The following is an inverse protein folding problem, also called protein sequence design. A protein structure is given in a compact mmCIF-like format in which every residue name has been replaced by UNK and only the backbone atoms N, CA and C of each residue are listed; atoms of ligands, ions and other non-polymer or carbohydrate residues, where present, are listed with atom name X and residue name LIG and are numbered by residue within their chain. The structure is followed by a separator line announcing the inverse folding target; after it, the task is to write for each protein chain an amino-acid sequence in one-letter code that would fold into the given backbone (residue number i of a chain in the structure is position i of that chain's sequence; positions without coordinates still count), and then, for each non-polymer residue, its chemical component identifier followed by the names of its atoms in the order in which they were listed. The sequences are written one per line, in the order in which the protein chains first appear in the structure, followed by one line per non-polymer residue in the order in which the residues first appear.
data_IF_656651554085
#
_entry.id   IF_656651554085
#
_cell.length_a   1.000
_cell.length_b   1.000
_cell.length_c   1.000
_cell.angle_alpha   90.00
_cell.angle_beta   90.00
_cell.angle_gamma   90.00
#
_symmetry.space_group_name_H-M   'P 1'
#
loop_
_entity.id
_entity.type
_entity.pdbx_description
1 polymer ?
#
# COMPACT_ATOMS: atom_id res chain seq x y z
N UNK A 1 19.23 -16.64 6.93
CA UNK A 1 18.05 -16.29 6.02
C UNK A 1 17.34 -17.63 5.20
N UNK A 2 17.41 -18.96 5.78
CA UNK A 2 16.26 -19.90 5.45
C UNK A 2 15.03 -19.93 5.98
N UNK A 3 15.19 -19.22 7.71
CA UNK A 3 14.23 -19.03 8.63
C UNK A 3 13.08 -18.16 8.43
N UNK A 4 13.84 -17.22 7.78
CA UNK A 4 13.03 -15.92 6.94
C UNK A 4 12.39 -16.43 5.92
N UNK A 5 13.04 -17.03 4.37
CA UNK A 5 12.51 -16.90 3.36
C UNK A 5 11.23 -18.30 3.66
N UNK A 6 11.27 -19.09 4.97
CA UNK A 6 9.98 -20.06 5.43
C UNK A 6 9.16 -19.21 5.48
N UNK A 7 8.91 -18.23 7.11
CA UNK A 7 7.81 -17.10 7.34
C UNK A 7 7.41 -16.39 6.25
N UNK A 8 8.38 -15.99 5.20
CA UNK A 8 7.77 -15.34 3.91
C UNK A 8 6.62 -16.42 3.25
N UNK A 9 7.05 -17.45 2.90
CA UNK A 9 6.63 -18.52 2.10
C UNK A 9 5.11 -18.86 3.17
N UNK A 10 5.49 -19.25 4.53
CA UNK A 10 4.36 -19.39 5.36
C UNK A 10 3.18 -17.95 5.15
N UNK A 11 3.81 -17.01 4.75
CA UNK A 11 2.92 -15.45 5.14
C UNK A 11 2.38 -15.35 3.69
N UNK A 12 3.20 -16.08 2.63
CA UNK A 12 2.46 -15.88 1.33
C UNK A 12 1.17 -17.47 1.32
N UNK A 13 1.51 -18.34 1.68
CA UNK A 13 0.85 -19.59 1.67
C UNK A 13 -0.38 -19.53 2.55
N UNK A 14 -0.42 -18.76 3.47
CA UNK A 14 -1.57 -18.67 4.95
C UNK A 14 -2.50 -17.81 4.41
N UNK A 15 -2.66 -17.14 2.80
CA UNK A 15 -3.45 -16.12 3.09
C UNK A 15 -4.06 -15.55 3.61
N UNK A 16 -2.66 -14.71 4.52
CA UNK A 16 -2.62 -13.46 5.13
C UNK A 16 -3.10 -12.05 4.16
N UNK A 17 -2.53 -12.28 2.89
CA UNK A 17 -2.84 -11.35 2.51
C UNK A 17 -4.00 -10.87 2.01
N UNK A 18 -5.12 -12.25 1.66
CA UNK A 18 -6.12 -12.02 0.99
C UNK A 18 -7.19 -11.73 2.81
N UNK A 19 -6.76 -11.98 3.57
CA UNK A 19 -7.68 -11.86 5.04
C UNK A 19 -7.08 -10.00 5.50
N UNK A 20 -5.84 -9.57 5.01
CA UNK A 20 -5.37 -8.29 5.50
C UNK A 20 -6.21 -7.31 4.24
N UNK A 21 -6.18 -7.96 2.72
CA UNK A 21 -7.03 -7.19 1.41
C UNK A 21 -8.61 -7.05 1.93
N UNK A 22 -9.46 -8.24 2.83
CA UNK A 22 -10.41 -8.01 3.04
C UNK A 22 -10.65 -7.00 3.84
N UNK A 23 -9.75 -7.05 5.42
CA UNK A 23 -9.73 -6.16 6.61
C UNK A 23 -9.81 -4.26 5.61
N UNK A 24 -8.88 -4.11 4.78
CA UNK A 24 -8.41 -2.84 4.26
C UNK A 24 -9.37 -2.54 3.76
N UNK A 25 -10.46 -3.27 2.91
CA UNK A 25 -11.31 -3.20 2.02
C UNK A 25 -12.34 -2.30 2.10
N UNK A 26 -12.59 -1.68 3.34
CA UNK A 26 -13.70 -0.55 4.34
C UNK A 26 -13.38 0.34 4.36
N UNK A 27 -11.41 0.70 4.72
CA UNK A 27 -11.14 1.71 4.34
C UNK A 27 -10.92 2.02 3.17
N UNK A 28 -10.21 1.49 2.38
CA UNK A 28 -9.65 1.46 1.22
C UNK A 28 -11.01 1.92 0.02
N UNK A 29 -12.50 1.39 -0.02
CA UNK A 29 -13.46 2.12 -0.36
C UNK A 29 -13.89 3.50 -0.04
N UNK A 30 -13.91 3.67 1.22
CA UNK A 30 -14.15 5.36 1.48
C UNK A 30 -12.71 6.43 0.76
N UNK A 31 -12.19 5.88 0.64
CA UNK A 31 -10.40 6.65 -0.07
C UNK A 31 -10.38 6.36 -1.92
N UNK A 32 -11.35 5.45 -2.24
CA UNK A 32 -11.24 5.30 -3.87
C UNK A 32 -12.41 4.94 -4.05
N UNK A 33 -13.19 5.95 -3.81
CA UNK A 33 -15.27 5.76 -4.04
C UNK A 33 -15.30 5.34 -5.74
N UNK A 34 -14.34 5.67 -6.61
CA UNK A 34 -14.85 4.93 -8.00
C UNK A 34 -14.60 3.75 -7.97
N UNK A 35 -13.38 3.59 -7.70
CA UNK A 35 -12.51 2.19 -7.85
C UNK A 35 -13.57 1.24 -6.92
N UNK A 36 -14.22 1.68 -5.91
CA UNK A 36 -15.20 0.69 -5.11
C UNK A 36 -16.32 0.18 -5.60
N UNK A 37 -16.83 1.10 -7.16
CA UNK A 37 -17.74 0.27 -7.29
C UNK A 37 -17.35 -0.64 -8.19
N UNK A 38 -16.54 -1.16 -9.02
CA UNK A 38 -15.60 -2.15 -9.77
C UNK A 38 -14.35 -3.10 -8.32
N UNK A 39 -15.72 -4.31 -8.32
CA UNK A 39 -15.09 -5.69 -7.80
C UNK A 39 -13.45 -5.95 -8.05
N UNK A 40 -13.34 -6.13 -9.31
CA UNK A 40 -11.67 -5.97 -10.08
C UNK A 40 -11.03 -5.32 -9.51
N UNK A 41 -10.93 -4.08 -9.83
CA UNK A 41 -10.18 -3.05 -9.55
C UNK A 41 -10.09 -2.78 -7.77
N UNK A 42 -10.90 -2.73 -7.18
CA UNK A 42 -11.23 -2.91 -5.43
C UNK A 42 -10.46 -3.90 -5.21
N UNK A 43 -10.02 -5.09 -5.61
CA UNK A 43 -9.42 -6.35 -5.24
C UNK A 43 -8.20 -6.21 -5.76
N UNK A 44 -8.11 -5.72 -6.87
CA UNK A 44 -6.07 -5.30 -7.24
C UNK A 44 -5.36 -4.13 -6.04
N UNK A 45 -6.76 -3.55 -6.05
CA UNK A 45 -5.95 -2.06 -4.99
C UNK A 45 -5.93 -2.71 -3.86
N UNK A 46 -6.77 -3.37 -2.92
CA UNK A 46 -6.34 -3.94 -1.73
C UNK A 46 -5.73 -5.01 -1.84
N UNK A 47 -5.07 -6.08 -2.55
CA UNK A 47 -4.38 -6.67 -2.85
C UNK A 47 -2.69 -6.01 -3.14
N UNK A 48 -2.86 -4.89 -3.62
CA UNK A 48 -1.22 -4.33 -3.54
C UNK A 48 -1.23 -3.42 -2.61
N UNK A 49 -1.79 -2.93 -2.22
CA UNK A 49 -1.41 -1.79 0.01
C UNK A 49 -1.87 -3.31 0.51
N UNK A 50 -1.66 -4.70 0.49
CA UNK A 50 -1.98 -5.73 1.57
C UNK A 50 -0.31 -6.19 1.41
N UNK A 51 -0.08 -6.55 0.06
CA UNK A 51 1.57 -6.81 -0.16
C UNK A 51 2.53 -5.87 0.06
N UNK A 52 2.20 -4.61 0.06
CA UNK A 52 3.04 -3.40 0.44
C UNK A 52 2.83 -3.40 1.91
N UNK A 53 2.02 -3.96 2.36
CA UNK A 53 2.34 -3.65 4.24
C UNK A 53 2.90 -4.97 4.53
N UNK A 54 2.62 -6.45 3.96
CA UNK A 54 3.65 -7.54 4.30
C UNK A 54 4.90 -7.65 3.78
N UNK A 55 5.63 -6.50 3.05
CA UNK A 55 6.95 -6.42 2.75
C UNK A 55 7.00 -7.46 1.38
N UNK A 56 6.03 -7.91 0.60
CA UNK A 56 5.81 -8.68 -0.51
C UNK A 56 5.80 -7.31 -1.45
N UNK A 57 6.72 -7.23 -1.65
CA UNK A 57 7.08 -5.94 -2.99
C UNK A 57 7.12 -6.60 -4.65
N UNK A 58 7.89 -8.21 -4.65
CA UNK A 58 7.57 -8.65 -5.69
C UNK A 58 6.02 -9.12 -6.26
N UNK A 59 4.86 -8.99 -4.96
CA UNK A 59 3.40 -9.34 -5.52
C UNK A 59 2.56 -7.80 -5.50
N UNK A 60 3.52 -6.94 -5.05
CA UNK A 60 2.49 -5.12 -4.92
C UNK A 60 2.54 -4.55 -5.96
N UNK A 61 3.85 -4.78 -6.65
CA UNK A 61 4.24 -4.29 -8.33
C UNK A 61 2.91 -4.54 -9.64
N UNK A 62 3.05 -5.73 -9.32
CA UNK A 62 1.95 -6.01 -10.22
C UNK A 62 0.38 -5.97 -9.90
N UNK A 63 0.01 -6.26 -9.07
CA UNK A 63 -1.44 -5.68 -8.17
C UNK A 63 -1.55 -4.49 -8.58
N UNK A 64 -0.57 -3.08 -8.51
CA UNK A 64 -0.47 -1.76 -8.36
C UNK A 64 -0.71 -1.50 -9.83
N UNK A 65 0.05 -1.95 -11.01
CA UNK A 65 -0.49 -2.27 -11.97
C UNK A 65 -2.44 -2.07 -12.72
N UNK A 66 -2.64 -3.34 -12.24
CA UNK A 66 -4.25 -3.61 -12.32
C UNK A 66 -4.37 -3.19 -11.68
N UNK A 67 -4.60 -2.77 -10.46
CA UNK A 67 -5.02 -1.61 -9.62
C UNK A 67 -5.21 0.17 -10.76
N UNK A 68 -4.46 0.40 -11.21
CA UNK A 68 -4.06 1.37 -12.38
C UNK A 68 -4.79 1.94 -13.17
N UNK A 69 -4.62 0.48 -13.70
CA UNK A 69 -5.37 0.52 -15.15
C UNK A 69 -6.66 0.30 -14.97
N UNK A 70 -7.48 0.03 -14.35
CA UNK A 70 -8.90 -0.60 -13.55
C UNK A 70 -9.03 1.14 -13.69
N UNK A 71 -8.53 1.87 -12.64
CA UNK A 71 -9.02 3.17 -12.25
C UNK A 71 -8.72 4.24 -13.40
N UNK A 72 -8.08 3.86 -14.22
CA UNK A 72 -7.84 4.62 -16.05
C UNK A 72 -9.06 4.08 -16.67
N UNK A 73 -9.47 2.83 -17.05
CA UNK A 73 -10.72 2.70 -17.60
C UNK A 73 -12.09 2.95 -17.26
N UNK A 74 -11.98 4.02 -15.96
CA UNK A 74 -13.13 4.75 -15.05
C UNK A 74 -13.33 5.64 -14.95
N UNK A 75 -11.92 6.14 -15.89
CA UNK A 75 -11.71 7.97 -16.06
C UNK A 75 -11.63 8.27 -17.00
N UNK A 76 -12.03 9.72 -17.49
CA UNK A 76 -11.61 9.84 -18.71
C UNK A 76 -10.25 9.83 -19.29
N UNK A 77 -10.10 9.41 -20.21
CA UNK A 77 -8.97 9.57 -21.04
C UNK A 77 -8.05 10.46 -20.90
N UNK A 78 -6.28 10.63 -20.81
CA UNK A 78 -5.75 11.69 -21.23
C UNK A 78 -5.21 12.38 -19.47
N UNK A 79 -5.96 12.17 -18.46
CA UNK A 79 -5.86 12.90 -16.98
C UNK A 79 -6.11 11.92 -16.02
N UNK A 80 -4.66 11.94 -15.42
CA UNK A 80 -4.32 10.61 -14.26
C UNK A 80 -5.85 11.01 -13.23
N UNK A 81 -6.83 10.53 -12.93
CA UNK A 81 -7.97 10.81 -11.72
C UNK A 81 -7.17 10.70 -10.54
N UNK A 82 -7.64 11.35 -9.39
CA UNK A 82 -7.19 11.85 -8.09
C UNK A 82 -7.18 9.97 -7.26
N UNK A 83 -7.95 9.16 -7.59
CA UNK A 83 -7.44 7.89 -7.14
C UNK A 83 -6.76 7.35 -7.48
N UNK A 84 -6.11 7.43 -8.87
CA UNK A 84 -4.94 6.77 -9.38
C UNK A 84 -3.80 7.59 -8.84
N UNK A 85 -3.76 9.34 -8.74
CA UNK A 85 -2.96 9.83 -7.74
C UNK A 85 -2.86 9.49 -6.47
N UNK A 86 -3.74 9.35 -5.64
CA UNK A 86 -3.72 8.75 -4.26
C UNK A 86 -3.55 7.02 -4.35
N UNK A 87 -3.57 6.33 -5.11
CA UNK A 87 -2.50 5.37 -5.43
C UNK A 87 -1.09 5.42 -5.21
N UNK A 88 -0.63 5.90 -6.37
CA UNK A 88 0.59 6.44 -6.32
C UNK A 88 1.05 7.19 -4.89
N UNK A 89 0.26 8.21 -4.30
CA UNK A 89 0.96 8.51 -2.73
C UNK A 89 1.06 7.49 -1.79
N UNK A 90 -0.09 6.83 -1.92
CA UNK A 90 -0.11 5.38 -1.05
C UNK A 90 1.18 3.91 -1.18
N UNK A 91 1.52 4.22 -2.38
CA UNK A 91 2.43 3.14 -2.59
C UNK A 91 4.24 3.70 -2.44
N UNK A 92 3.86 5.22 -2.45
CA UNK A 92 5.35 5.85 -2.36
C UNK A 92 5.59 6.11 -0.92
N UNK A 93 4.38 6.55 -0.26
CA UNK A 93 4.56 6.36 1.27
C UNK A 93 5.02 5.28 1.87
N UNK A 94 5.34 3.81 1.32
CA UNK A 94 5.37 2.86 1.78
C UNK A 94 5.24 2.08 3.20
N UNK A 95 3.71 1.87 3.61
CA UNK A 95 3.82 1.60 4.88
C UNK A 95 4.21 0.07 4.63
N UNK A 96 4.98 -0.23 5.54
CA UNK A 96 5.46 -1.50 6.03
C UNK A 96 4.88 -2.22 6.97
N UNK A 97 4.14 -2.90 7.72
CA UNK A 97 3.94 -3.26 9.18
C UNK A 97 5.09 -4.24 9.25
N UNK A 98 5.91 -5.69 8.53
CA UNK A 98 6.80 -5.70 8.83
C UNK A 98 8.13 -5.21 8.01
N UNK A 99 8.92 -4.54 8.43
CA UNK A 99 10.02 -4.22 7.34
C UNK A 99 10.80 -5.26 7.38
N UNK A 100 10.52 -6.18 6.54
CA UNK A 100 11.31 -7.31 6.83
C UNK A 100 12.61 -7.55 6.33
N UNK A 101 12.71 -6.54 4.88
CA UNK A 101 14.12 -5.97 4.64
C UNK A 101 15.41 -5.45 5.12
N UNK A 102 14.69 -4.82 6.20
CA UNK A 102 15.82 -3.73 6.93
C UNK A 102 16.28 -4.91 8.63
N UNK A 103 15.16 -5.40 8.75
CA UNK A 103 15.62 -6.77 9.40
C UNK A 103 16.35 -7.26 9.13
N UNK A 104 16.21 -8.55 7.53
CA UNK A 104 17.20 -8.86 7.23
C UNK A 104 18.94 -8.35 6.95
N UNK A 105 18.50 -7.17 6.39
CA UNK A 105 19.79 -6.18 6.95
C UNK A 105 20.62 -6.31 7.82
N UNK A 106 19.55 -5.84 8.88
CA UNK A 106 20.02 -5.62 10.71
C UNK A 106 20.56 -7.13 11.10
N UNK A 107 20.18 -8.38 10.53
CA UNK A 107 20.63 -9.33 11.19
C UNK A 107 22.07 -10.27 10.02
N UNK A 108 22.02 -9.50 9.24
CA UNK A 108 23.49 -9.98 8.25
C UNK A 108 24.48 -9.38 9.06
N UNK A 109 24.01 -7.81 9.35
CA UNK A 109 25.29 -6.86 10.73
C UNK A 109 25.34 -7.21 12.01
N UNK A 110 24.91 -8.84 11.95
CA UNK A 110 24.81 -8.89 13.69
C UNK A 110 24.25 -8.03 14.41
N UNK A 111 23.19 -7.65 14.41
CA UNK A 111 21.98 -7.19 15.44
C UNK A 111 20.95 -8.24 16.21
N UNK A 112 21.60 -8.33 17.36
CA UNK A 112 20.94 -9.22 18.46
C UNK A 112 19.06 -9.27 18.15
N UNK A 113 18.96 -7.92 17.91
CA UNK A 113 17.63 -7.52 17.84
C UNK A 113 17.25 -7.09 16.53
N UNK A 114 17.37 -7.82 15.42
CA UNK A 114 16.73 -7.08 14.46
C UNK A 114 15.34 -6.32 13.94
N UNK A 115 14.58 -7.04 15.22
CA UNK A 115 13.22 -5.89 14.79
C UNK A 115 12.67 -5.08 15.90
N UNK A 116 13.62 -4.85 16.74
CA UNK A 116 13.45 -3.47 18.10
C UNK A 116 13.26 -2.22 16.97
N UNK A 117 13.32 -2.50 16.21
CA UNK A 117 13.35 -1.14 15.02
C UNK A 117 11.59 -0.83 14.78
N UNK A 118 10.31 -2.61 14.89
CA UNK A 118 9.35 -2.09 14.40
C UNK A 118 8.24 -0.90 15.40
N UNK A 119 8.74 -0.45 16.34
CA UNK A 119 7.64 0.76 16.84
C UNK A 119 8.22 1.77 16.61
N UNK A 120 9.53 1.98 16.16
CA UNK A 120 9.82 3.44 15.71
C UNK A 120 8.91 3.57 14.07
N UNK A 121 9.34 2.06 13.09
CA UNK A 121 8.52 1.60 11.66
C UNK A 121 7.49 2.69 11.77
N UNK A 122 6.47 1.66 13.09
CA UNK A 122 5.20 1.85 12.34
C UNK A 122 4.78 3.41 12.98
N UNK A 123 5.30 4.27 14.18
CA UNK A 123 5.39 5.89 14.46
C UNK A 123 5.51 6.35 12.91
N UNK A 124 6.90 6.21 12.31
CA UNK A 124 7.01 7.05 11.51
C UNK A 124 6.13 6.70 9.88
N UNK A 125 5.59 5.16 9.93
CA UNK A 125 4.90 4.89 8.86
C UNK A 125 3.62 5.74 8.85
N UNK A 126 3.02 5.36 9.72
CA UNK A 126 1.45 6.24 10.76
C UNK A 126 1.79 7.84 9.84
N UNK A 127 2.89 8.29 10.63
CA UNK A 127 3.14 9.59 10.55
C UNK A 127 3.24 10.14 9.09
N UNK A 128 3.75 9.37 8.08
CA UNK A 128 4.24 9.23 6.50
C UNK A 128 2.71 9.35 5.82
N UNK A 129 2.16 8.94 6.27
CA UNK A 129 0.70 8.08 5.54
C UNK A 129 -0.45 9.29 6.29
N UNK A 130 -0.53 9.51 7.06
CA UNK A 130 -1.27 10.51 7.74
C UNK A 130 -1.25 11.78 6.38
N UNK A 131 0.33 12.54 6.96
CA UNK A 131 0.59 13.52 5.96
C UNK A 131 0.70 13.56 4.67
N UNK A 132 1.17 12.33 3.95
CA UNK A 132 0.58 11.91 2.86
C UNK A 132 -0.79 12.33 2.40
N UNK A 133 -1.99 11.51 2.99
CA UNK A 133 -3.29 11.76 2.55
C UNK A 133 -3.81 13.09 2.60
N UNK A 134 -3.45 13.70 3.88
CA UNK A 134 -3.56 14.92 3.98
C UNK A 134 -3.39 15.97 3.35
N UNK A 135 -1.99 16.06 3.16
CA UNK A 135 -1.80 16.82 1.63
C UNK A 135 -2.48 16.48 0.37
N UNK A 136 -2.62 15.54 -0.14
CA UNK A 136 -2.85 15.13 -1.48
C UNK A 136 -4.52 15.55 -1.25
N UNK A 137 -5.27 15.20 -0.30
CA UNK A 137 -6.89 15.62 -0.21
C UNK A 137 -6.55 17.51 -0.46
N UNK A 138 -5.73 17.66 0.48
CA UNK A 138 -6.01 19.24 0.54
C UNK A 138 -5.33 20.07 -0.89
N UNK A 139 -4.27 19.75 -1.53
CA UNK A 139 -4.12 20.01 -2.72
C UNK A 139 -5.34 19.58 -3.96
N UNK A 140 -6.16 18.63 -3.66
CA UNK A 140 -7.13 18.05 -4.34
C UNK A 140 -8.04 19.47 -4.30
N UNK A 141 -8.14 19.41 -2.31
CA UNK A 141 -9.63 20.76 -2.64
C UNK A 141 -9.19 22.15 -3.06
N UNK A 142 -8.04 22.25 -3.09
CA UNK A 142 -7.22 23.39 -3.66
C UNK A 142 -7.37 23.91 -5.12
N UNK A 143 -6.97 22.85 -5.92
CA UNK A 143 -7.20 22.43 -7.04
C UNK A 143 -8.53 23.02 -7.79
N UNK A 144 -9.61 21.96 -7.27
CA UNK A 144 -10.80 22.09 -7.75
C UNK A 144 -11.61 23.62 -7.43
N UNK A 145 -10.83 24.34 -6.41
CA UNK A 145 -11.32 25.95 -6.02
C UNK A 145 -10.59 26.54 -7.15
N UNK A 146 -9.60 26.30 -7.69
CA UNK A 146 -8.85 27.61 -8.27
C UNK A 146 -9.47 26.82 -10.19
N UNK A 147 -10.61 25.67 -10.45
CA UNK A 147 -10.49 25.46 -11.92
C UNK A 147 -12.36 25.86 -11.92
N UNK A 148 -12.37 26.37 -10.86
CA UNK A 148 -14.07 27.11 -10.80
C UNK A 148 -14.07 28.58 -10.86
#
# INVERSE_FOLDING_TARGET
ICLWSGVMEVLKRSGMTQGLSRLLRPVLGKLFPRASHDSETMGALSANVAANLLGLGNAATPMGIKAASGMARLSPKGTASDELCLLVVINTASIQLLPTTIAAVRASNGAEAPFDILPAVWIASAGSVTAGILVAKLLAALFRRWKR
#
